data_IF_452428206258
#
_entry.id   IF_452428206258
#
_cell.length_a   1.000
_cell.length_b   1.000
_cell.length_c   1.000
_cell.angle_alpha   90.00
_cell.angle_beta   90.00
_cell.angle_gamma   90.00
#
_symmetry.space_group_name_H-M   'P 1'
#
loop_
_entity.id
_entity.type
_entity.pdbx_description
1 polymer ?
#
# COMPACT_ATOMS: atom_id res chain seq x y z
N UNK A 1 -22.11 0.82 0.08
CA UNK A 1 -20.44 1.79 -0.01
C UNK A 1 -19.35 1.07 -0.56
N UNK A 2 -18.50 0.91 -1.06
CA UNK A 2 -17.29 -0.07 -1.08
C UNK A 2 -16.21 0.71 -0.62
N UNK A 3 -15.63 0.36 0.46
CA UNK A 3 -14.68 0.52 1.20
C UNK A 3 -13.43 0.45 0.22
N UNK A 4 -12.86 1.97 0.02
CA UNK A 4 -11.53 2.20 -0.69
C UNK A 4 -10.14 2.05 0.08
N UNK A 5 -9.26 1.65 0.15
CA UNK A 5 -8.18 1.75 0.32
C UNK A 5 -7.02 2.22 -0.56
N UNK A 6 -6.50 3.00 0.34
CA UNK A 6 -5.21 3.45 -0.49
C UNK A 6 -3.93 3.69 0.93
N UNK A 7 -2.81 2.86 -0.32
CA UNK A 7 -1.02 2.93 0.11
C UNK A 7 -0.70 4.17 0.09
N UNK A 8 0.16 4.91 1.21
CA UNK A 8 1.27 5.76 1.31
C UNK A 8 2.50 5.54 0.94
N UNK A 9 3.18 5.47 -0.19
CA UNK A 9 4.64 4.93 -0.62
C UNK A 9 5.14 6.38 -0.09
N UNK A 10 6.97 5.58 0.38
CA UNK A 10 7.93 6.48 -0.28
C UNK A 10 8.57 6.56 -1.62
N UNK A 11 10.01 7.34 -1.57
CA UNK A 11 10.84 7.31 -2.64
C UNK A 11 10.94 5.80 -3.29
N UNK A 12 11.08 5.26 -2.53
CA UNK A 12 11.72 3.53 -2.86
C UNK A 12 9.95 2.79 -3.11
N UNK A 13 9.43 3.28 -3.44
CA UNK A 13 7.66 2.85 -3.63
C UNK A 13 7.41 1.99 -2.37
N UNK A 14 8.43 2.11 -1.18
CA UNK A 14 7.87 1.41 0.05
C UNK A 14 6.34 1.55 0.46
N UNK A 15 5.74 0.95 1.20
CA UNK A 15 4.47 1.38 1.66
C UNK A 15 5.11 1.55 3.43
N UNK A 16 4.31 3.06 3.43
CA UNK A 16 4.74 3.52 5.02
C UNK A 16 3.57 3.82 5.66
N UNK A 17 2.24 3.86 5.25
CA UNK A 17 0.85 3.95 5.59
C UNK A 17 0.00 3.91 4.75
N UNK A 18 -0.97 3.28 5.57
CA UNK A 18 -2.76 2.98 5.24
C UNK A 18 -3.91 3.06 5.62
N UNK A 19 -4.46 3.95 4.51
CA UNK A 19 -5.90 4.75 5.18
C UNK A 19 -6.79 3.79 4.19
N UNK A 20 -8.16 3.54 5.39
CA UNK A 20 -9.66 3.86 4.60
C UNK A 20 -9.86 5.05 3.91
N UNK A 21 -10.29 5.48 2.86
CA UNK A 21 -10.93 6.29 2.23
C UNK A 21 -11.42 6.45 1.25
N UNK A 22 -12.18 7.31 0.91
CA UNK A 22 -12.77 7.83 -0.30
C UNK A 22 -12.03 8.84 -0.90
N UNK A 23 -11.56 8.38 -2.39
CA UNK A 23 -10.67 9.15 -3.90
C UNK A 23 -11.05 10.59 -3.06
N UNK A 24 -11.95 10.93 -3.24
CA UNK A 24 -12.43 12.33 -3.02
C UNK A 24 -12.13 13.09 -2.37
N UNK A 25 -12.12 12.87 -0.77
CA UNK A 25 -11.97 13.06 0.76
C UNK A 25 -10.32 12.92 0.86
N UNK A 26 -9.82 12.49 0.25
CA UNK A 26 -7.74 12.09 -0.11
C UNK A 26 -7.80 13.11 -0.58
N UNK A 27 -8.16 13.77 -2.18
CA UNK A 27 -7.88 14.45 -2.52
C UNK A 27 -8.29 16.40 -2.40
N UNK A 28 -9.28 16.16 -1.19
CA UNK A 28 -9.74 17.33 -0.62
C UNK A 28 -9.25 17.66 0.28
N UNK A 29 -8.11 16.84 0.74
CA UNK A 29 -7.46 17.31 1.97
C UNK A 29 -5.87 16.83 1.79
N UNK A 30 -5.01 17.40 1.04
CA UNK A 30 -3.52 17.73 0.60
C UNK A 30 -2.79 17.61 1.51
N UNK A 31 -2.69 18.65 2.24
CA UNK A 31 -2.38 18.79 4.10
C UNK A 31 -2.17 17.62 4.87
N UNK A 32 -3.09 16.53 4.62
CA UNK A 32 -3.14 15.79 5.29
C UNK A 32 -2.74 14.62 4.87
N UNK A 33 -3.03 14.59 3.77
CA UNK A 33 -2.70 13.04 2.70
C UNK A 33 -1.53 13.63 1.57
N UNK A 34 -0.08 13.49 2.43
CA UNK A 34 0.72 14.07 1.47
C UNK A 34 1.65 12.67 0.99
N UNK A 35 2.39 13.51 0.01
CA UNK A 35 3.16 12.56 -0.85
C UNK A 35 2.34 11.31 -1.74
N UNK A 36 2.81 10.62 -1.97
CA UNK A 36 2.37 9.38 -2.81
C UNK A 36 1.42 8.65 -2.28
N UNK A 37 0.04 8.51 -2.46
CA UNK A 37 -0.88 7.65 -2.72
C UNK A 37 -1.47 6.77 -4.06
N UNK A 38 -1.79 5.29 -3.31
CA UNK A 38 -1.79 4.35 -4.88
C UNK A 38 -2.94 3.10 -4.31
N UNK A 39 -4.19 3.66 -4.69
CA UNK A 39 -5.00 2.66 -4.42
C UNK A 39 -4.46 1.21 -4.06
N UNK A 40 -5.86 0.39 -3.60
CA UNK A 40 -5.17 -1.02 -3.12
C UNK A 40 -6.56 -1.89 -2.80
N UNK A 41 -6.12 -2.87 -3.40
CA UNK A 41 -7.14 -3.31 -3.63
C UNK A 41 -7.28 -4.77 -2.35
N UNK A 42 -8.36 -4.72 -2.06
CA UNK A 42 -8.72 -6.02 -0.18
C UNK A 42 -9.34 -7.48 -1.21
N UNK A 43 -10.08 -7.01 -2.27
CA UNK A 43 -11.13 -7.99 -2.63
C UNK A 43 -10.70 -8.09 -4.21
N UNK A 44 -10.01 -8.10 -4.98
CA UNK A 44 -10.17 -8.04 -6.43
C UNK A 44 -9.46 -9.31 -6.62
N UNK A 45 -9.35 -10.34 -7.46
CA UNK A 45 -9.03 -11.38 -7.79
C UNK A 45 -7.42 -10.70 -8.27
N UNK A 46 -6.55 -11.81 -7.92
CA UNK A 46 -5.39 -11.68 -8.90
C UNK A 46 -4.38 -10.08 -8.11
N UNK A 47 -4.93 -9.51 -7.15
CA UNK A 47 -4.35 -7.95 -6.58
C UNK A 47 -3.85 -8.81 -4.74
N UNK A 48 -3.06 -8.00 -4.72
CA UNK A 48 -2.31 -8.30 -3.19
C UNK A 48 -2.56 -7.00 -2.66
N UNK A 49 -3.10 -6.91 -1.17
CA UNK A 49 -3.74 -6.08 -0.51
C UNK A 49 -2.05 -5.31 0.33
N UNK A 50 -2.36 -4.54 0.11
CA UNK A 50 -0.93 -3.39 0.69
C UNK A 50 -0.40 -3.73 2.28
N UNK A 51 0.21 -3.89 2.83
CA UNK A 51 1.05 -3.56 3.83
C UNK A 51 2.19 -2.92 4.25
N UNK A 52 2.55 -2.55 5.44
CA UNK A 52 3.09 -1.28 5.70
C UNK A 52 4.25 -2.89 5.76
N UNK A 53 5.08 -1.68 4.98
CA UNK A 53 6.71 -2.31 4.09
C UNK A 53 6.43 -3.32 2.76
N UNK A 54 5.66 -3.39 2.17
CA UNK A 54 5.53 -3.97 0.89
C UNK A 54 6.20 -2.98 -0.12
N UNK A 55 6.34 -3.27 -1.20
CA UNK A 55 7.00 -2.56 -2.57
C UNK A 55 5.50 -2.39 -3.35
N UNK A 56 5.50 -1.34 -3.79
CA UNK A 56 4.64 -1.22 -5.02
C UNK A 56 5.27 -1.11 -5.97
N UNK A 57 4.91 -2.34 -7.14
CA UNK A 57 5.47 -2.45 -8.58
C UNK A 57 4.63 -1.85 -9.73
N UNK A 58 5.12 -0.57 -10.21
CA UNK A 58 4.43 -0.22 -11.19
C UNK A 58 4.07 -0.94 -12.22
N UNK A 59 4.86 -2.09 -12.86
CA UNK A 59 4.56 -2.68 -13.96
C UNK A 59 3.90 -3.85 -13.96
N UNK A 60 3.48 -4.46 -12.64
CA UNK A 60 2.31 -4.95 -12.20
C UNK A 60 1.07 -4.43 -11.80
N UNK A 61 1.50 -3.21 -11.34
CA UNK A 61 0.36 -2.37 -10.52
C UNK A 61 -0.07 -3.00 -9.05
N UNK A 62 0.54 -3.80 -8.68
CA UNK A 62 0.20 -4.52 -7.39
C UNK A 62 1.60 -4.38 -6.45
N UNK A 63 1.27 -5.05 -5.29
CA UNK A 63 2.07 -4.72 -3.93
C UNK A 63 3.15 -5.78 -3.77
N UNK A 64 4.07 -5.83 -3.90
CA UNK A 64 5.17 -6.85 -3.27
C UNK A 64 5.42 -7.16 -1.75
N UNK A 65 5.04 -8.50 -1.48
CA UNK A 65 5.29 -8.28 0.24
C UNK A 65 6.55 -8.38 0.57
N UNK A 66 7.46 -7.71 1.39
CA UNK A 66 8.61 -7.84 1.77
C UNK A 66 9.06 -9.31 2.28
N UNK A 67 10.25 -9.95 2.22
CA UNK A 67 10.85 -11.00 2.30
C UNK A 67 11.24 -10.51 3.55
N UNK A 68 10.48 -11.47 4.70
CA UNK A 68 11.04 -12.01 5.62
C UNK A 68 12.32 -12.30 6.24
N UNK A 69 13.47 -11.68 6.57
CA UNK A 69 14.54 -12.47 6.92
C UNK A 69 14.33 -13.77 7.41
N UNK A 70 14.48 -15.08 6.78
CA UNK A 70 14.91 -16.30 7.91
C UNK A 70 15.73 -15.90 8.86
N UNK A 71 14.80 -15.93 9.88
CA UNK A 71 15.50 -16.19 11.66
C UNK A 71 15.74 -18.09 10.86
N UNK A 72 17.04 -18.15 11.12
CA UNK A 72 17.70 -19.52 10.78
C UNK A 72 17.69 -19.86 12.47
N UNK A 73 16.64 -20.59 12.94
CA UNK A 73 16.62 -20.66 14.34
C UNK A 73 18.10 -21.48 14.47
N UNK A 74 19.31 -21.32 15.52
CA UNK A 74 20.27 -21.10 15.73
C UNK A 74 19.69 -22.64 16.85
N UNK A 75 19.81 -23.81 16.40
CA UNK A 75 19.95 -24.95 16.94
C UNK A 75 20.91 -25.23 17.92
#
# INVERSE_FOLDING_TARGET
MSAQYFAQIDDNNVVTHVAVVQREFLEANPQRYTGRWVETFFDTDGKTYAGIGFTYDEVSEDFVAPVSPVIEDEV
#
